data_IF_843937940810
#
_entry.id   IF_843937940810
#
_cell.length_a   1.000
_cell.length_b   1.000
_cell.length_c   1.000
_cell.angle_alpha   90.00
_cell.angle_beta   90.00
_cell.angle_gamma   90.00
#
_symmetry.space_group_name_H-M   'P 1'
#
loop_
_entity.id
_entity.type
_entity.pdbx_description
1 polymer ?
#
# COMPACT_ATOMS: atom_id res chain seq x y z
N UNK A 1 22.52 48.43 -42.46
CA UNK A 1 21.74 47.85 -42.39
C UNK A 1 21.45 46.66 -43.13
N UNK A 2 21.11 45.39 -42.40
CA UNK A 2 20.79 44.63 -41.11
C UNK A 2 21.60 43.50 -41.12
N UNK A 3 21.43 43.43 -40.09
CA UNK A 3 22.05 42.03 -39.16
C UNK A 3 20.56 40.95 -39.44
N UNK A 4 21.76 39.62 -39.71
CA UNK A 4 20.71 38.53 -39.83
C UNK A 4 20.73 37.74 -39.10
N UNK A 5 19.99 37.47 -37.98
CA UNK A 5 19.72 37.08 -36.55
C UNK A 5 19.53 35.33 -37.23
N UNK A 6 20.51 34.47 -36.31
CA UNK A 6 20.18 32.87 -36.85
C UNK A 6 19.81 32.76 -35.56
N UNK A 7 18.41 32.91 -35.19
CA UNK A 7 18.12 32.12 -34.39
C UNK A 7 17.64 30.81 -34.52
N UNK A 8 18.31 29.43 -33.73
CA UNK A 8 18.65 28.09 -33.70
C UNK A 8 17.84 27.53 -32.92
N UNK A 9 16.42 27.12 -32.76
CA UNK A 9 15.72 25.95 -32.58
C UNK A 9 15.94 25.87 -30.74
N UNK A 10 14.43 26.31 -30.02
CA UNK A 10 13.86 25.82 -28.97
C UNK A 10 14.39 24.07 -29.02
N UNK A 11 14.98 23.85 -28.08
CA UNK A 11 14.74 22.61 -27.19
C UNK A 11 13.48 22.55 -26.80
N UNK A 12 12.11 22.14 -26.86
CA UNK A 12 11.26 22.23 -25.65
C UNK A 12 11.30 20.24 -25.44
N UNK A 13 11.89 19.66 -25.07
CA UNK A 13 12.02 18.50 -24.79
C UNK A 13 11.32 18.27 -23.63
N UNK A 14 10.12 18.01 -23.45
CA UNK A 14 9.31 17.95 -22.74
C UNK A 14 9.30 16.46 -21.63
N UNK A 15 10.18 17.15 -20.42
CA UNK A 15 10.36 15.95 -19.58
C UNK A 15 8.61 15.19 -19.10
N UNK A 16 8.45 14.21 -19.48
CA UNK A 16 7.53 13.96 -18.95
C UNK A 16 7.78 12.82 -17.46
N UNK A 17 7.62 13.94 -16.47
CA UNK A 17 7.91 13.33 -15.18
C UNK A 17 6.62 12.31 -14.61
N UNK A 18 6.59 11.33 -15.05
CA UNK A 18 6.22 9.71 -14.83
C UNK A 18 6.46 9.80 -13.07
N UNK A 19 5.53 10.38 -12.20
CA UNK A 19 5.55 10.43 -10.92
C UNK A 19 5.36 9.04 -10.52
N UNK A 20 6.70 8.17 -10.09
CA UNK A 20 6.35 6.72 -9.83
C UNK A 20 6.32 6.48 -8.55
N UNK A 21 4.75 6.26 -8.38
CA UNK A 21 4.37 5.96 -7.20
C UNK A 21 5.08 4.72 -6.60
N UNK A 22 5.77 4.69 -5.47
CA UNK A 22 6.29 3.69 -5.01
C UNK A 22 4.93 2.63 -4.46
N UNK A 23 5.29 1.51 -4.93
CA UNK A 23 4.22 0.25 -4.09
C UNK A 23 4.28 0.30 -2.75
N UNK A 24 3.06 -0.18 -2.23
CA UNK A 24 3.12 0.19 -0.65
C UNK A 24 1.93 -0.88 -0.19
N UNK A 25 2.24 -0.96 1.57
CA UNK A 25 0.95 -1.98 2.06
C UNK A 25 0.19 -0.19 2.69
N UNK A 26 -0.88 -0.85 3.16
CA UNK A 26 -1.68 -0.13 4.02
C UNK A 26 -2.16 -0.79 4.89
N UNK A 27 -2.29 -0.29 6.30
CA UNK A 27 -3.41 -1.06 6.87
C UNK A 27 -4.36 -0.10 8.31
N UNK A 28 -5.09 -0.33 8.84
CA UNK A 28 -5.57 -0.10 9.86
C UNK A 28 -6.10 -0.96 10.94
N UNK A 29 -6.44 -1.10 12.27
CA UNK A 29 -6.73 -1.79 13.18
C UNK A 29 -8.94 -1.28 13.11
N UNK A 30 -9.64 -2.06 13.37
CA UNK A 30 -10.82 -2.02 13.19
C UNK A 30 -10.54 -1.69 14.58
N UNK A 31 -11.58 -0.28 14.88
CA UNK A 31 -12.13 0.43 16.25
C UNK A 31 -13.45 0.99 16.34
N UNK A 32 -13.74 1.09 17.40
CA UNK A 32 -14.80 1.89 17.83
C UNK A 32 -15.00 3.54 17.34
N UNK A 33 -13.72 3.75 16.60
CA UNK A 33 -13.59 5.10 16.54
C UNK A 33 -13.52 5.04 14.45
N UNK A 34 -12.67 5.91 14.19
CA UNK A 34 -12.87 6.33 12.87
C UNK A 34 -11.79 5.75 12.52
N UNK A 35 -11.56 4.75 11.52
CA UNK A 35 -10.49 4.13 11.16
C UNK A 35 -9.62 4.57 9.83
N UNK A 36 -8.24 5.31 9.57
CA UNK A 36 -7.65 5.57 8.59
C UNK A 36 -6.25 4.31 8.57
N UNK A 37 -6.41 4.26 6.71
CA UNK A 37 -4.98 3.74 6.43
C UNK A 37 -4.10 4.05 6.64
N UNK A 38 -2.87 3.35 7.23
CA UNK A 38 -1.59 4.05 6.97
C UNK A 38 -0.43 3.17 6.66
N UNK A 39 0.18 3.49 6.07
CA UNK A 39 1.46 2.84 5.50
C UNK A 39 2.59 2.05 6.52
N UNK A 40 2.55 1.03 6.20
CA UNK A 40 3.53 -0.13 6.45
C UNK A 40 3.34 -0.53 7.77
N UNK A 41 2.56 0.41 8.23
CA UNK A 41 2.34 0.02 10.22
C UNK A 41 1.24 0.69 10.73
N UNK A 42 0.20 -0.24 11.27
CA UNK A 42 -0.99 0.25 11.78
C UNK A 42 -1.02 0.07 13.41
N UNK A 43 -1.03 1.11 14.38
CA UNK A 43 -1.49 0.49 15.67
C UNK A 43 -2.96 0.74 16.06
N UNK A 44 -3.50 -0.01 17.25
CA UNK A 44 -4.65 1.02 17.74
C UNK A 44 -4.61 0.39 19.23
N UNK A 45 -5.11 1.33 20.11
CA UNK A 45 -5.65 1.19 21.46
C UNK A 45 -7.27 0.73 21.20
N UNK A 46 -7.44 -0.83 22.08
CA UNK A 46 -9.27 -1.70 21.60
C UNK A 46 -8.98 -1.57 23.03
N UNK A 47 -10.01 -1.24 23.69
CA UNK A 47 -9.79 -0.96 25.21
C UNK A 47 -11.00 -1.93 25.48
N UNK A 48 -10.25 -3.04 26.52
CA UNK A 48 -11.17 -4.60 26.81
C UNK A 48 -11.13 -5.55 26.13
N UNK A 49 -10.22 -5.01 24.57
CA UNK A 49 -10.57 -6.21 23.23
C UNK A 49 -9.77 -6.97 23.63
N UNK A 50 -10.25 -8.43 23.17
CA UNK A 50 -9.06 -9.85 23.07
C UNK A 50 -8.49 -9.97 21.99
N UNK A 51 -9.34 -9.86 20.76
CA UNK A 51 -9.24 -9.86 19.37
C UNK A 51 -10.03 -8.31 18.71
N UNK A 52 -9.66 -7.71 17.50
CA UNK A 52 -10.14 -7.28 16.41
C UNK A 52 -9.61 -7.74 14.69
N UNK A 53 -10.32 -6.56 14.04
CA UNK A 53 -9.98 -6.88 12.73
C UNK A 53 -8.81 -5.80 12.02
N UNK A 54 -7.47 -6.44 12.02
CA UNK A 54 -6.34 -6.04 10.62
C UNK A 54 -7.28 -6.06 9.12
N UNK A 55 -7.24 -4.41 8.42
CA UNK A 55 -7.35 -4.84 7.18
C UNK A 55 -6.27 -3.67 6.61
N UNK A 56 -5.59 -4.41 5.32
CA UNK A 56 -5.09 -4.42 4.93
C UNK A 56 -5.07 -4.23 3.24
N UNK A 57 -4.43 -3.11 2.26
CA UNK A 57 -4.96 -3.15 1.36
C UNK A 57 -3.45 -2.29 0.29
N UNK A 58 -3.53 -3.24 -0.70
CA UNK A 58 -2.45 -2.71 -1.34
C UNK A 58 -2.54 -1.52 -2.08
N UNK A 59 -1.67 -0.71 -2.19
CA UNK A 59 -1.63 0.77 -2.84
C UNK A 59 -0.32 0.39 -4.00
N UNK A 60 -0.83 -0.17 -5.53
CA UNK A 60 0.33 -0.28 -6.47
C UNK A 60 0.39 1.66 -6.75
N UNK A 61 1.81 1.17 -8.18
CA UNK A 61 2.30 2.34 -8.65
C UNK A 61 1.78 3.25 -9.81
N UNK A 62 0.30 3.37 -9.47
CA UNK A 62 -0.23 3.88 -10.62
C UNK A 62 -0.63 2.96 -12.14
N UNK A 63 0.53 1.94 -12.14
CA UNK A 63 -0.31 0.53 -13.33
C UNK A 63 -1.47 -0.22 -12.75
N UNK A 64 -1.91 -0.67 -13.99
CA UNK A 64 -3.57 -1.66 -13.52
C UNK A 64 -2.50 -3.01 -13.29
N UNK A 65 -3.32 -3.20 -11.74
CA UNK A 65 -3.15 -4.12 -11.50
C UNK A 65 -4.15 -5.34 -11.84
N UNK A 66 -2.85 -6.50 -11.97
CA UNK A 66 -4.14 -8.09 -12.70
C UNK A 66 -4.36 -8.58 -11.65
N UNK A 67 -3.33 -9.10 -10.40
CA UNK A 67 -3.95 -10.08 -9.52
C UNK A 67 -2.64 -9.38 -8.29
N UNK A 68 -3.24 -9.99 -6.95
CA UNK A 68 -2.57 -9.85 -5.67
C UNK A 68 -2.45 -11.27 -4.91
N UNK A 69 -1.35 -11.73 -4.77
CA UNK A 69 -1.27 -12.65 -3.83
C UNK A 69 -0.88 -12.59 -2.44
N UNK A 70 -1.64 -12.84 -1.62
CA UNK A 70 -1.28 -12.79 0.23
C UNK A 70 -0.66 -13.54 0.44
N UNK A 71 0.34 -13.42 1.30
CA UNK A 71 1.32 -14.43 2.04
C UNK A 71 1.38 -13.71 3.87
N UNK A 72 1.85 -14.74 4.14
CA UNK A 72 2.66 -14.70 5.69
C UNK A 72 1.41 -14.33 6.20
N UNK A 73 0.83 -13.26 7.58
CA UNK A 73 -0.12 -13.52 8.10
C UNK A 73 -1.32 -13.26 7.30
N UNK A 74 -1.61 -13.13 6.52
CA UNK A 74 -2.70 -12.65 5.47
C UNK A 74 -2.27 -14.03 4.43
N UNK A 75 -2.37 -15.18 4.43
CA UNK A 75 -2.03 -16.26 3.69
C UNK A 75 -3.19 -17.04 3.45
N UNK A 76 -4.46 -16.37 4.66
CA UNK A 76 -5.65 -16.81 4.86
C UNK A 76 -6.62 -15.81 3.45
N UNK A 77 -6.06 -15.29 3.17
CA UNK A 77 -7.12 -14.18 1.73
C UNK A 77 -6.31 -14.76 0.54
N UNK A 78 -5.65 -15.92 0.39
CA UNK A 78 -4.95 -16.50 -1.28
C UNK A 78 -4.92 -15.33 -2.11
N UNK A 79 -5.23 -15.69 -3.38
CA UNK A 79 -5.01 -14.85 -4.54
C UNK A 79 -6.34 -13.72 -4.16
N UNK A 80 -7.03 -12.47 -3.95
CA UNK A 80 -8.22 -11.81 -3.99
C UNK A 80 -7.93 -10.77 -4.02
N UNK A 81 -8.60 -9.73 -4.15
CA UNK A 81 -8.23 -8.30 -4.87
C UNK A 81 -7.13 -7.47 -3.13
N UNK A 82 -7.44 -6.48 -3.85
CA UNK A 82 -6.66 -5.33 -3.55
C UNK A 82 -6.74 -5.02 -1.82
N UNK A 83 -7.61 -5.82 -1.42
CA UNK A 83 -7.84 -5.79 0.09
C UNK A 83 -7.75 -7.23 0.74
N UNK A 84 -7.63 -7.04 2.39
CA UNK A 84 -7.17 -8.68 3.13
C UNK A 84 -7.90 -7.88 4.11
N UNK A 85 -8.53 -8.71 4.92
CA UNK A 85 -8.59 -8.55 6.40
C UNK A 85 -8.94 -10.18 7.10
N UNK A 86 -8.41 -9.95 8.44
CA UNK A 86 -8.38 -11.19 9.17
C UNK A 86 -7.97 -10.43 10.84
N UNK A 87 -8.74 -11.34 11.54
CA UNK A 87 -8.59 -11.42 13.34
C UNK A 87 -7.30 -11.17 13.76
N UNK A 88 -6.94 -10.35 14.32
CA UNK A 88 -5.43 -10.42 15.05
C UNK A 88 -6.05 -10.42 16.72
N UNK A 89 -4.61 -10.34 17.18
CA UNK A 89 -5.11 -10.61 18.68
C UNK A 89 -3.87 -9.56 19.51
N UNK A 90 -4.61 -9.33 20.75
CA UNK A 90 -4.05 -7.61 21.61
C UNK A 90 -2.60 -8.44 21.81
N UNK A 91 -1.28 -7.38 21.96
CA UNK A 91 -0.31 -7.79 22.23
C UNK A 91 0.50 -8.70 21.27
N UNK A 92 0.47 -8.26 20.29
CA UNK A 92 0.96 -9.51 18.95
C UNK A 92 1.08 -8.38 17.37
N UNK A 93 2.33 -8.38 16.91
CA UNK A 93 2.60 -8.22 15.59
C UNK A 93 1.96 -9.17 14.57
N UNK A 94 1.35 -8.93 13.30
CA UNK A 94 0.61 -9.39 12.29
C UNK A 94 1.56 -8.52 11.25
N UNK A 95 2.01 -9.29 10.72
CA UNK A 95 2.89 -8.62 9.43
C UNK A 95 2.12 -9.40 8.48
N UNK A 96 1.18 -8.56 7.35
CA UNK A 96 0.83 -9.41 6.13
C UNK A 96 1.52 -8.78 4.94
N UNK A 97 1.36 -9.55 4.06
CA UNK A 97 2.82 -9.79 2.84
C UNK A 97 1.91 -9.93 1.67
N UNK A 98 2.00 -9.05 0.37
CA UNK A 98 1.42 -9.35 -0.74
C UNK A 98 2.48 -9.19 -1.59
N UNK A 99 2.18 -9.65 -2.90
CA UNK A 99 3.03 -10.04 -4.10
C UNK A 99 1.96 -9.80 -5.33
N UNK A 100 2.27 -8.33 -5.46
CA UNK A 100 1.04 -7.10 -6.73
C UNK A 100 1.55 -7.78 -8.20
N UNK A 101 1.04 -8.36 -8.60
CA UNK A 101 1.05 -8.52 -10.58
C UNK A 101 0.53 -7.49 -11.25
N UNK A 102 1.03 -6.96 -12.51
CA UNK A 102 0.97 -5.90 -12.99
C UNK A 102 0.55 -6.56 -14.34
N UNK A 103 -0.73 -5.94 -14.97
CA UNK A 103 -1.18 -6.39 -16.31
C UNK A 103 0.06 -6.32 -17.45
N UNK A 104 1.26 -5.69 -16.98
CA UNK A 104 2.45 -4.98 -17.83
C UNK A 104 3.46 -5.97 -17.77
N UNK A 105 3.25 -7.21 -16.50
CA UNK A 105 4.32 -8.57 -16.41
C UNK A 105 5.44 -7.90 -15.45
N UNK A 106 5.25 -6.63 -15.00
CA UNK A 106 6.17 -6.37 -13.98
C UNK A 106 4.82 -7.08 -12.51
N UNK A 107 6.12 -6.95 -11.40
CA UNK A 107 5.53 -7.45 -10.22
C UNK A 107 6.55 -6.50 -9.23
N UNK A 108 5.64 -6.52 -7.67
CA UNK A 108 5.87 -5.76 -6.43
C UNK A 108 5.63 -6.53 -5.08
N UNK A 109 6.57 -6.40 -4.44
CA UNK A 109 6.23 -7.23 -3.13
C UNK A 109 6.21 -5.88 -2.12
N UNK A 110 4.96 -6.06 -1.15
CA UNK A 110 4.84 -5.22 -0.10
C UNK A 110 4.56 -5.57 0.89
N UNK A 111 4.50 -5.09 2.10
CA UNK A 111 4.06 -5.50 3.21
C UNK A 111 3.85 -4.64 4.23
N UNK A 112 3.07 -4.73 5.44
CA UNK A 112 2.46 -4.05 6.61
C UNK A 112 2.10 -5.18 7.88
N UNK A 113 2.69 -4.12 8.81
CA UNK A 113 2.61 -4.83 10.20
C UNK A 113 1.23 -3.73 11.04
N UNK A 114 0.41 -4.91 11.26
CA UNK A 114 -0.68 -4.30 12.26
C UNK A 114 -0.37 -5.05 13.57
N UNK A 115 -0.94 -4.56 14.99
CA UNK A 115 -0.97 -4.35 16.10
C UNK A 115 -1.69 -3.77 17.06
N UNK A 116 -2.29 -4.42 17.84
CA UNK A 116 -2.94 -3.23 18.90
C UNK A 116 -2.94 -3.76 20.69
N UNK A 117 -3.15 -3.08 21.21
CA UNK A 117 -3.03 -2.95 22.39
C UNK A 117 -4.74 -3.00 23.54
N UNK A 118 -5.14 -3.11 24.61
CA UNK A 118 -6.43 -3.97 24.98
C UNK A 118 -6.54 -2.72 26.14
N UNK A 119 -5.54 -2.01 27.09
CA UNK A 119 -5.07 -1.11 27.91
C UNK A 119 -4.83 -1.65 29.43
N UNK A 120 -4.61 -3.40 29.12
CA UNK A 120 -4.58 -4.12 30.48
C UNK A 120 -3.06 -3.38 30.75
#
# INVERSE_FOLDING_TARGET
>A
MKTLIASAALLIGGLFSAQASADSMECYVDTQAYDQFTPNRCFALVYGARSSTAVFRVVGNGSQIDSVIWSNAASSCGTSGTSCSFEIRAFRPYTAEATILYSNGSWSKVSATASFEDGR
#
